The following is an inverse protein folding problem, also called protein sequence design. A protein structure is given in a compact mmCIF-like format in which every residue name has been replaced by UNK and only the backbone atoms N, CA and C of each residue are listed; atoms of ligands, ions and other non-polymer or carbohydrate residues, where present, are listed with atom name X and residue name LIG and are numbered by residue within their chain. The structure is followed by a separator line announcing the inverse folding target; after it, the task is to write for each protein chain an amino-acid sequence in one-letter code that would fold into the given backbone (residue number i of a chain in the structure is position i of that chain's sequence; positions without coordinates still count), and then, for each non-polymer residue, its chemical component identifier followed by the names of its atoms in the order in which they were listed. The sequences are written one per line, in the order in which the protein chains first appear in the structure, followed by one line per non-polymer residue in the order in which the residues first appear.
data_IF_848775432239
#
_entry.id   IF_848775432239
#
_cell.length_a   1.000
_cell.length_b   1.000
_cell.length_c   1.000
_cell.angle_alpha   90.00
_cell.angle_beta   90.00
_cell.angle_gamma   90.00
#
_symmetry.space_group_name_H-M   'P 1'
#
loop_
_entity.id
_entity.type
_entity.pdbx_description
1 polymer ?
#
# COMPACT_ATOMS: atom_id res chain seq x y z
N UNK A 1 -18.92 -20.66 20.64
CA UNK A 1 -18.21 -20.55 19.55
C UNK A 1 -17.51 -19.55 19.52
N UNK A 2 -16.22 -19.78 19.31
CA UNK A 2 -15.08 -18.50 19.06
C UNK A 2 -15.41 -17.56 18.16
N UNK A 3 -16.00 -16.53 18.41
CA UNK A 3 -16.05 -15.45 17.06
C UNK A 3 -14.40 -15.70 16.08
N UNK A 4 -14.48 -16.04 15.54
CA UNK A 4 -13.60 -16.60 14.10
C UNK A 4 -12.97 -14.64 14.08
N UNK A 5 -12.27 -13.79 14.61
CA UNK A 5 -11.75 -12.93 14.23
C UNK A 5 -11.45 -12.83 13.06
N UNK A 6 -11.71 -12.00 12.21
CA UNK A 6 -11.43 -11.70 10.69
C UNK A 6 -11.00 -10.40 10.64
N UNK A 7 -10.44 -9.85 8.77
CA UNK A 7 -10.05 -8.98 9.02
C UNK A 7 -10.01 -8.86 6.97
N UNK A 8 -10.63 -7.56 6.94
CA UNK A 8 -10.99 -7.42 5.49
C UNK A 8 -9.79 -6.05 4.54
N UNK A 9 -8.81 -6.94 3.74
CA UNK A 9 -8.54 -5.63 2.46
C UNK A 9 -8.77 -5.16 1.93
N UNK A 10 -9.81 -4.30 1.34
CA UNK A 10 -10.41 -3.50 -0.18
C UNK A 10 -9.87 -2.66 -0.57
N UNK A 11 -9.04 -3.35 -1.81
CA UNK A 11 -8.11 -2.53 -3.11
C UNK A 11 -9.27 -1.67 -3.97
N UNK A 12 -9.13 -0.66 -4.11
CA UNK A 12 -10.03 -0.11 -4.98
C UNK A 12 -9.13 0.87 -6.33
N UNK A 13 -8.49 -0.32 -7.43
CA UNK A 13 -7.74 0.01 -8.23
C UNK A 13 -8.34 0.52 -9.12
N UNK A 14 -7.69 0.73 -10.33
CA UNK A 14 -8.02 1.70 -11.68
C UNK A 14 -8.74 0.47 -12.31
N UNK A 15 -8.43 -0.52 -12.31
CA UNK A 15 -8.74 -1.17 -13.34
C UNK A 15 -10.04 -2.72 -12.68
N UNK A 16 -9.17 -2.81 -11.39
CA UNK A 16 -9.91 -3.38 -10.42
C UNK A 16 -10.12 -3.32 -9.19
N UNK A 17 -11.10 -4.12 -8.64
CA UNK A 17 -11.31 -3.89 -7.23
C UNK A 17 -11.53 -5.29 -6.46
N UNK A 18 -10.61 -4.98 -5.30
CA UNK A 18 -10.43 -6.80 -5.12
C UNK A 18 -10.75 -6.41 -3.40
N UNK A 19 -11.57 -7.69 -2.96
CA UNK A 19 -11.74 -7.25 -1.48
C UNK A 19 -10.98 -9.06 -1.18
N UNK A 20 -10.49 -9.04 0.21
CA UNK A 20 -9.53 -10.06 0.50
C UNK A 20 -9.77 -10.19 1.76
N UNK A 21 -10.89 -11.26 2.43
CA UNK A 21 -10.87 -11.73 3.80
C UNK A 21 -9.48 -12.65 3.85
N UNK A 22 -9.64 -12.28 5.41
CA UNK A 22 -8.42 -13.16 5.81
C UNK A 22 -8.07 -13.22 7.30
N UNK A 23 -7.42 -13.95 8.09
CA UNK A 23 -6.59 -13.69 9.79
C UNK A 23 -5.51 -14.37 9.62
N UNK A 24 -4.86 -14.01 10.50
CA UNK A 24 -3.54 -14.54 11.03
C UNK A 24 -3.85 -15.65 11.69
N UNK A 25 -2.89 -16.59 11.66
CA UNK A 25 -2.98 -17.88 12.32
C UNK A 25 -2.27 -18.59 12.78
N UNK A 26 -1.70 -19.53 13.97
CA UNK A 26 -1.37 -19.85 14.99
C UNK A 26 0.42 -19.54 14.30
N UNK A 27 0.84 -19.50 13.31
CA UNK A 27 1.98 -19.61 12.77
C UNK A 27 2.38 -18.36 12.54
N UNK A 28 1.79 -17.31 12.73
CA UNK A 28 2.11 -15.82 12.36
C UNK A 28 1.71 -15.42 10.46
N UNK A 29 1.35 -16.90 9.95
CA UNK A 29 0.69 -16.70 8.18
C UNK A 29 -0.36 -16.00 8.50
N UNK A 30 -0.59 -15.13 7.07
CA UNK A 30 -1.89 -14.64 6.52
C UNK A 30 -2.75 -16.12 6.35
N UNK A 31 -3.93 -16.49 6.68
CA UNK A 31 -5.08 -17.43 6.27
C UNK A 31 -5.94 -16.26 5.43
N UNK A 32 -6.11 -17.00 4.26
CA UNK A 32 -7.01 -16.50 3.06
C UNK A 32 -8.25 -17.05 3.60
N UNK A 33 -9.27 -16.20 3.96
CA UNK A 33 -10.86 -17.02 4.02
C UNK A 33 -12.03 -16.79 2.73
N UNK A 34 -11.68 -16.22 1.81
CA UNK A 34 -12.49 -15.47 0.39
C UNK A 34 -11.46 -14.48 -0.23
N UNK A 35 -12.10 -14.24 -1.63
CA UNK A 35 -11.81 -13.50 -2.62
C UNK A 35 -12.95 -12.91 -3.10
N UNK A 36 -12.94 -11.75 -3.60
CA UNK A 36 -14.14 -10.99 -4.47
C UNK A 36 -12.84 -9.94 -5.13
N UNK A 37 -13.79 -10.03 -6.68
CA UNK A 37 -13.12 -9.30 -7.17
C UNK A 37 -14.06 -8.58 -8.35
N UNK A 38 -13.95 -7.62 -8.87
CA UNK A 38 -15.01 -6.63 -9.53
C UNK A 38 -13.79 -6.12 -10.64
N UNK A 39 -14.84 -5.57 -11.90
CA UNK A 39 -13.90 -4.86 -12.44
C UNK A 39 -14.36 -2.94 -12.02
N UNK A 40 -13.02 -2.32 -12.12
CA UNK A 40 -13.13 -0.92 -11.85
C UNK A 40 -14.16 -0.55 -12.81
N UNK A 41 -15.01 0.36 -12.28
CA UNK A 41 -15.48 1.48 -13.00
C UNK A 41 -15.65 2.63 -12.21
N UNK A 42 -15.04 3.76 -12.54
CA UNK A 42 -15.70 4.76 -12.10
C UNK A 42 -13.92 5.71 -11.65
N UNK A 43 -12.95 4.61 -11.60
CA UNK A 43 -11.88 5.06 -11.44
C UNK A 43 -10.91 4.86 -12.25
N UNK A 44 -10.21 6.42 -12.27
CA UNK A 44 -9.32 6.89 -13.45
C UNK A 44 -8.06 7.62 -12.61
N UNK A 45 -6.97 6.55 -12.77
CA UNK A 45 -5.67 6.81 -12.16
C UNK A 45 -5.79 7.52 -10.87
N UNK A 46 -6.06 6.24 -9.81
CA UNK A 46 -6.36 5.89 -8.29
C UNK A 46 -7.19 7.02 -8.17
N UNK A 47 -8.35 7.85 -8.24
CA UNK A 47 -9.31 9.11 -7.93
C UNK A 47 -10.64 8.60 -9.32
N UNK A 48 -11.50 8.23 -7.59
CA UNK A 48 -12.91 8.23 -8.05
C UNK A 48 -13.67 9.79 -8.62
N UNK A 49 -13.99 9.03 -10.13
CA UNK A 49 -14.79 9.83 -11.00
C UNK A 49 -16.11 9.60 -11.69
N UNK A 50 -16.35 8.74 -10.73
CA UNK A 50 -17.86 7.95 -11.10
C UNK A 50 -18.35 7.35 -9.94
N UNK A 51 -18.96 7.91 -8.49
CA UNK A 51 -19.44 7.44 -7.32
C UNK A 51 -20.54 6.07 -7.87
N UNK A 52 -21.30 6.11 -8.40
CA UNK A 52 -22.14 5.17 -8.74
C UNK A 52 -21.77 4.19 -9.07
N UNK A 53 -20.72 4.29 -10.24
CA UNK A 53 -20.03 3.15 -10.96
C UNK A 53 -19.06 2.32 -9.94
N UNK A 54 -18.69 3.54 -8.74
CA UNK A 54 -17.04 2.87 -7.76
C UNK A 54 -17.89 1.92 -6.75
N UNK A 55 -19.36 2.48 -6.23
CA UNK A 55 -20.39 1.77 -5.51
C UNK A 55 -20.81 0.53 -5.66
N UNK A 56 -21.05 0.31 -6.97
CA UNK A 56 -21.46 -1.07 -7.90
C UNK A 56 -20.58 -2.06 -8.01
N UNK A 57 -19.63 -1.50 -7.78
CA UNK A 57 -18.07 -2.21 -8.48
C UNK A 57 -17.47 -2.63 -7.01
N UNK A 58 -17.45 -2.24 -6.37
CA UNK A 58 -17.19 -2.13 -4.53
C UNK A 58 -18.43 -3.21 -3.80
N UNK A 59 -19.41 -2.97 -4.57
CA UNK A 59 -20.79 -4.23 -3.73
C UNK A 59 -20.57 -5.56 -4.39
N UNK A 60 -20.21 -5.16 -5.77
CA UNK A 60 -19.80 -6.69 -6.33
C UNK A 60 -18.80 -7.40 -6.10
N UNK A 61 -18.06 -6.87 -5.63
CA UNK A 61 -16.20 -7.52 -5.18
C UNK A 61 -16.87 -7.83 -3.69
N UNK A 62 -17.22 -7.04 -2.62
CA UNK A 62 -17.88 -7.50 -1.49
C UNK A 62 -18.46 -8.83 -1.41
N UNK A 63 -19.94 -8.52 -2.03
CA UNK A 63 -20.91 -10.15 -2.16
C UNK A 63 -20.33 -11.00 -2.96
N UNK A 64 -18.97 -10.84 -4.06
CA UNK A 64 -18.42 -12.50 -4.16
C UNK A 64 -17.21 -12.60 -2.72
N UNK A 65 -16.92 -12.27 -2.37
CA UNK A 65 -15.75 -12.27 -1.24
C UNK A 65 -16.81 -12.94 0.01
N UNK A 66 -17.72 -12.52 -0.12
CA UNK A 66 -18.98 -12.96 1.12
C UNK A 66 -19.51 -14.21 0.69
N UNK A 67 -19.80 -14.54 -0.55
CA UNK A 67 -19.73 -15.63 -1.06
C UNK A 67 -19.23 -16.75 -1.20
N UNK A 68 -17.90 -16.47 -1.25
CA UNK A 68 -16.69 -17.41 -1.30
C UNK A 68 -16.36 -17.96 -0.06
N UNK A 69 -15.92 -16.58 1.05
CA UNK A 69 -15.83 -17.03 2.36
C UNK A 69 -17.04 -17.68 3.24
N UNK A 70 -18.29 -17.41 3.00
CA UNK A 70 -19.37 -17.81 3.76
C UNK A 70 -19.83 -16.49 4.83
N UNK A 71 -18.73 -15.70 5.09
CA UNK A 71 -18.33 -14.59 6.25
C UNK A 71 -18.99 -13.26 5.38
N UNK A 72 -19.67 -12.78 6.44
CA UNK A 72 -20.10 -10.79 6.72
C UNK A 72 -19.69 -9.82 6.90
N UNK A 73 -19.36 -9.09 5.54
CA UNK A 73 -18.28 -8.25 5.61
C UNK A 73 -19.42 -6.70 6.00
N UNK A 74 -18.69 -6.35 7.43
CA UNK A 74 -19.14 -5.01 7.57
C UNK A 74 -18.18 -3.95 8.19
N UNK A 75 -16.82 -4.00 8.04
CA UNK A 75 -15.92 -3.23 8.16
C UNK A 75 -14.55 -3.31 7.18
N UNK A 76 -13.84 -2.84 6.29
CA UNK A 76 -12.78 -2.50 5.63
C UNK A 76 -11.58 -1.91 5.54
N UNK A 77 -10.40 -2.41 5.59
CA UNK A 77 -9.50 -1.18 5.54
C UNK A 77 -8.78 -1.15 4.04
N UNK A 78 -8.74 0.40 3.83
CA UNK A 78 -8.62 0.91 2.18
C UNK A 78 -7.36 1.37 1.77
N UNK A 79 -7.04 1.12 0.63
CA UNK A 79 -5.69 1.63 -0.14
C UNK A 79 -6.51 3.05 -0.79
N UNK A 80 -5.20 4.16 -0.31
CA UNK A 80 -4.89 4.85 -1.17
C UNK A 80 -3.89 5.35 -1.47
N UNK A 81 -4.49 5.61 -2.97
CA UNK A 81 -2.88 5.81 -4.00
C UNK A 81 -3.91 6.95 -5.11
N UNK A 82 -2.48 7.50 -6.07
CA UNK A 82 -2.85 7.87 -7.35
C UNK A 82 -2.69 9.11 -7.04
N UNK A 83 -2.97 10.05 -8.54
CA UNK A 83 -1.68 11.42 -8.57
C UNK A 83 -1.96 12.69 -7.52
N UNK A 84 -3.72 12.53 -6.43
CA UNK A 84 -3.45 13.05 -5.95
C UNK A 84 -2.85 13.19 -4.74
N UNK A 85 -1.90 12.35 -4.23
CA UNK A 85 -1.23 12.29 -3.07
C UNK A 85 0.69 12.86 -3.83
N UNK A 86 0.67 13.24 -2.44
CA UNK A 86 2.41 13.50 -2.83
C UNK A 86 2.89 13.63 -1.30
N UNK A 87 4.15 13.67 -1.48
CA UNK A 87 5.13 13.71 -0.33
C UNK A 87 5.48 15.11 -0.18
N UNK A 88 6.14 15.16 1.47
CA UNK A 88 7.24 16.38 1.29
C UNK A 88 8.28 15.83 2.94
N UNK A 89 9.33 16.56 2.75
CA UNK A 89 10.38 16.35 4.46
C UNK A 89 9.89 17.58 4.45
N UNK A 90 9.18 17.22 6.50
CA UNK A 90 9.53 18.05 7.28
C UNK A 90 10.23 17.68 8.63
N UNK A 91 11.01 19.16 8.92
CA UNK A 91 11.70 18.56 10.44
C UNK A 91 11.12 19.41 11.69
N UNK A 92 11.11 19.09 12.69
CA UNK A 92 9.79 19.64 13.80
C UNK A 92 10.22 19.08 15.19
N UNK A 93 10.10 19.38 16.43
CA UNK A 93 10.98 19.80 17.78
C UNK A 93 9.85 19.93 18.58
N UNK A 94 9.89 18.75 19.91
CA UNK A 94 9.09 19.41 21.12
C UNK A 94 10.39 19.61 22.02
N UNK A 95 10.31 20.09 23.10
CA UNK A 95 11.03 20.67 24.37
C UNK A 95 9.84 20.36 25.74
N UNK A 96 10.59 19.06 26.22
CA UNK A 96 9.84 18.07 27.32
C UNK A 96 9.92 18.85 28.71
N UNK A 97 8.93 18.65 29.13
CA UNK A 97 9.11 19.55 30.94
C UNK A 97 10.13 18.95 31.71
N UNK A 98 10.23 17.71 31.79
CA UNK A 98 11.14 17.17 32.66
C UNK A 98 12.16 16.46 31.61
N UNK A 99 13.62 16.71 31.60
CA UNK A 99 14.80 16.32 30.98
C UNK A 99 15.13 14.69 31.55
N UNK A 100 14.89 14.72 33.11
CA UNK A 100 14.94 13.87 34.26
C UNK A 100 14.38 12.71 33.93
N UNK A 101 13.45 12.48 32.95
CA UNK A 101 12.21 11.28 33.11
C UNK A 101 13.08 10.93 31.44
N UNK A 102 12.97 9.48 30.90
CA UNK A 102 13.20 9.02 29.90
C UNK A 102 11.64 9.37 29.03
N UNK A 103 12.76 9.58 27.43
CA UNK A 103 11.18 9.73 26.82
C UNK A 103 10.46 8.74 26.56
N UNK A 104 9.38 8.43 26.06
CA UNK A 104 8.49 7.52 26.41
C UNK A 104 7.74 7.87 25.08
N UNK A 105 6.53 6.99 25.01
CA UNK A 105 5.78 6.72 23.82
C UNK A 105 5.48 8.25 23.31
N UNK A 106 4.32 8.81 24.41
CA UNK A 106 3.66 9.93 23.95
C UNK A 106 4.28 11.06 24.31
N UNK A 107 5.77 11.15 24.23
CA UNK A 107 6.61 11.97 23.58
C UNK A 107 6.29 12.63 22.49
N UNK A 108 7.06 11.03 21.71
CA UNK A 108 6.61 10.37 20.27
C UNK A 108 5.76 10.55 19.58
N UNK A 109 4.26 10.34 19.90
CA UNK A 109 3.53 10.74 19.82
C UNK A 109 3.23 12.47 19.59
N UNK A 110 3.29 13.29 21.24
CA UNK A 110 3.27 14.40 20.69
C UNK A 110 3.61 15.38 19.43
N UNK A 111 5.49 14.69 19.27
CA UNK A 111 5.88 14.94 18.51
C UNK A 111 5.18 15.37 16.92
N UNK A 112 4.21 13.57 16.62
CA UNK A 112 4.06 13.85 15.55
C UNK A 112 2.79 14.31 15.23
N UNK A 113 1.77 14.45 16.56
CA UNK A 113 0.57 15.13 16.71
C UNK A 113 0.86 16.46 16.36
N UNK A 114 1.77 17.19 16.49
CA UNK A 114 2.34 18.96 16.13
C UNK A 114 2.53 18.70 14.68
N UNK A 115 3.16 17.71 14.27
CA UNK A 115 3.09 17.75 12.54
C UNK A 115 2.02 17.61 11.59
N UNK A 116 0.98 17.30 12.60
CA UNK A 116 -0.32 16.92 11.75
C UNK A 116 -1.07 17.83 11.89
N UNK A 117 -0.80 19.28 12.74
CA UNK A 117 -1.37 20.55 12.81
C UNK A 117 -0.64 21.52 12.11
N UNK A 118 0.36 21.00 10.89
CA UNK A 118 1.13 22.13 9.91
C UNK A 118 0.01 22.82 8.90
N UNK A 119 -0.39 23.91 8.44
CA UNK A 119 -1.46 24.62 7.80
C UNK A 119 -0.98 23.74 6.13
N UNK A 120 -1.56 23.18 5.59
CA UNK A 120 -1.67 22.30 4.17
C UNK A 120 -2.13 23.67 3.30
N UNK A 121 -1.84 23.47 2.02
CA UNK A 121 -2.32 24.23 0.73
C UNK A 121 -4.22 23.87 0.95
N UNK A 122 -5.35 25.26 0.31
CA UNK A 122 -6.71 24.96 0.43
C UNK A 122 -6.57 23.40 -0.70
N UNK A 123 -7.65 22.45 0.30
CA UNK A 123 -8.41 21.64 -0.11
C UNK A 123 -7.53 20.58 -0.34
N UNK A 124 -6.02 20.59 0.55
CA UNK A 124 -5.19 19.14 0.97
C UNK A 124 -5.18 19.49 2.51
N UNK A 125 -4.76 18.00 2.62
CA UNK A 125 -4.76 17.36 4.39
C UNK A 125 -3.29 16.16 4.30
N UNK A 126 -3.33 15.93 5.27
CA UNK A 126 -2.28 15.05 6.05
C UNK A 126 -2.67 13.78 5.70
N UNK A 127 -2.40 13.08 5.03
CA UNK A 127 -2.60 11.93 5.47
C UNK A 127 -1.99 10.50 6.45
N UNK A 128 -0.38 10.81 6.18
CA UNK A 128 0.69 10.22 7.10
C UNK A 128 1.50 10.98 7.81
N UNK A 129 2.29 10.84 8.59
CA UNK A 129 3.27 11.17 9.25
C UNK A 129 3.98 10.20 9.77
N UNK A 130 5.43 9.92 9.05
CA UNK A 130 6.20 8.97 8.83
C UNK A 130 7.41 9.28 9.70
N UNK A 131 7.58 9.24 10.66
CA UNK A 131 8.89 9.58 11.10
C UNK A 131 10.13 8.94 10.78
N UNK A 132 11.39 9.60 10.49
CA UNK A 132 12.63 8.84 9.64
C UNK A 132 13.55 8.72 10.65
N UNK A 133 14.12 9.59 11.05
CA UNK A 133 15.22 10.02 12.08
C UNK A 133 15.09 10.64 13.42
N UNK A 134 15.23 10.27 14.18
CA UNK A 134 15.04 11.67 15.56
C UNK A 134 16.78 11.99 16.13
N UNK A 135 16.54 12.93 16.63
CA UNK A 135 17.55 13.96 17.30
C UNK A 135 17.62 14.08 18.66
N UNK A 136 17.95 13.66 19.96
CA UNK A 136 18.06 14.05 21.43
C UNK A 136 18.77 14.56 21.86
N UNK A 137 18.83 16.23 22.19
CA UNK A 137 19.79 16.71 22.50
C UNK A 137 20.82 17.22 21.68
N UNK A 138 20.65 17.20 20.19
CA UNK A 138 21.55 17.40 19.58
C UNK A 138 22.31 16.10 18.76
N UNK A 139 21.98 15.37 19.60
CA UNK A 139 22.58 13.86 18.98
C UNK A 139 21.69 13.10 17.71
N UNK A 140 22.18 13.02 16.56
CA UNK A 140 21.53 12.60 15.27
C UNK A 140 21.76 10.85 15.45
N UNK A 141 20.49 10.59 14.23
CA UNK A 141 20.93 9.28 13.78
C UNK A 141 20.39 8.31 14.95
N UNK A 142 19.80 8.91 15.92
CA UNK A 142 18.54 8.02 16.45
C UNK A 142 17.70 7.47 15.69
N UNK A 143 17.42 5.66 16.26
CA UNK A 143 15.99 5.02 15.19
C UNK A 143 15.39 5.44 16.26
N UNK A 144 15.46 4.50 17.59
CA UNK A 144 14.82 4.68 18.36
C UNK A 144 14.50 5.41 19.85
N UNK A 145 14.09 6.52 20.06
CA UNK A 145 14.29 7.74 21.42
C UNK A 145 13.98 7.30 22.46
N UNK A 146 12.86 6.06 22.54
CA UNK A 146 12.04 5.41 23.69
C UNK A 146 13.19 4.85 24.60
N UNK A 147 12.96 5.47 25.78
CA UNK A 147 13.88 5.04 26.97
C UNK A 147 15.28 6.17 27.19
N UNK A 148 15.78 6.50 26.00
CA UNK A 148 16.39 7.46 26.22
C UNK A 148 16.26 8.81 27.09
N UNK A 149 17.29 9.44 27.87
CA UNK A 149 17.16 10.58 28.32
C UNK A 149 17.22 11.95 27.40
N UNK A 150 16.71 12.80 27.66
CA UNK A 150 16.84 14.23 27.14
C UNK A 150 15.33 15.53 27.07
N UNK A 151 16.23 16.25 26.84
CA UNK A 151 14.99 17.64 27.34
C UNK A 151 14.57 18.05 25.87
N UNK A 152 15.50 17.46 24.71
CA UNK A 152 14.69 18.16 23.34
C UNK A 152 14.85 17.18 22.48
N UNK A 153 13.63 16.58 22.13
CA UNK A 153 13.07 15.62 21.07
C UNK A 153 12.54 16.16 19.70
N UNK A 154 13.46 16.07 18.91
CA UNK A 154 13.38 16.60 17.21
C UNK A 154 13.47 15.09 16.47
N UNK A 155 12.48 15.32 15.13
CA UNK A 155 12.52 14.34 14.33
C UNK A 155 12.26 15.07 12.92
N UNK A 156 12.90 14.29 11.79
CA UNK A 156 12.76 14.75 10.38
C UNK A 156 11.32 13.54 10.06
N UNK A 157 10.66 14.09 9.34
CA UNK A 157 9.12 13.47 8.87
C UNK A 157 8.77 13.41 7.34
N UNK A 158 8.94 12.02 6.87
CA UNK A 158 8.14 11.89 5.49
C UNK A 158 6.50 12.26 5.40
N UNK A 159 6.35 13.42 5.84
CA UNK A 159 4.46 13.69 5.20
C UNK A 159 3.96 13.60 3.94
N UNK A 160 3.10 12.70 3.98
CA UNK A 160 2.34 11.93 2.57
C UNK A 160 0.67 13.06 2.93
N UNK A 161 0.70 13.36 1.90
CA UNK A 161 -0.63 14.83 1.49
C UNK A 161 -1.37 14.19 0.65
N UNK A 162 -3.02 14.26 1.02
CA UNK A 162 -3.58 14.03 -0.54
C UNK A 162 -4.52 15.33 -0.60
N UNK A 163 -5.42 15.43 -1.43
CA UNK A 163 -6.65 16.52 -1.69
C UNK A 163 -7.80 15.63 -0.91
N UNK A 164 -8.05 16.41 0.14
CA UNK A 164 -9.47 16.19 1.13
C UNK A 164 -11.01 15.63 -0.04
N UNK A 165 -11.13 16.70 -1.21
CA UNK A 165 -12.13 16.06 -1.83
C UNK A 165 -12.04 14.34 -2.69
N UNK A 166 -10.93 13.66 -2.90
CA UNK A 166 -10.43 12.46 -3.61
C UNK A 166 -10.75 11.40 -2.21
N UNK A 167 -10.44 11.80 -0.95
CA UNK A 167 -10.03 10.96 0.22
C UNK A 167 -11.52 11.05 0.76
N UNK A 168 -12.57 12.60 0.87
CA UNK A 168 -14.35 12.34 1.10
C UNK A 168 -14.92 11.14 0.00
N UNK A 169 -14.27 11.18 -1.07
CA UNK A 169 -15.26 10.56 -2.61
C UNK A 169 -14.93 9.00 -2.57
N UNK A 170 -13.61 8.53 -1.79
CA UNK A 170 -13.50 7.21 -1.34
C UNK A 170 -14.06 6.38 -0.26
N UNK A 171 -14.28 7.37 0.99
CA UNK A 171 -15.03 7.22 2.33
C UNK A 171 -16.61 7.06 1.53
N UNK A 172 -17.23 7.79 0.95
CA UNK A 172 -18.64 8.17 0.28
C UNK A 172 -19.20 6.81 -0.14
N UNK A 173 -18.14 6.38 -0.84
CA UNK A 173 -17.89 4.93 -1.86
C UNK A 173 -18.33 3.82 -1.01
N UNK A 174 -17.49 3.82 0.23
CA UNK A 174 -17.43 2.97 1.40
C UNK A 174 -18.97 2.77 1.91
N UNK A 175 -19.10 4.08 2.80
CA UNK A 175 -20.36 4.46 3.33
C UNK A 175 -21.59 3.78 2.45
N UNK A 176 -21.28 4.33 1.54
CA UNK A 176 -22.90 4.41 0.25
C UNK A 176 -22.80 2.71 0.02
N UNK A 177 -21.70 1.77 -0.01
CA UNK A 177 -21.69 0.30 -0.11
C UNK A 177 -22.30 -0.33 0.60
N UNK A 178 -22.67 0.35 2.25
CA UNK A 178 -23.50 -0.27 3.25
C UNK A 178 -21.91 -0.50 4.14
N UNK A 179 -20.63 -0.51 3.74
CA UNK A 179 -19.97 -0.48 4.64
C UNK A 179 -19.01 0.32 5.68
N UNK A 180 -18.60 -0.01 6.53
CA UNK A 180 -17.94 0.53 7.77
C UNK A 180 -16.41 0.69 7.45
N UNK A 181 -15.51 1.80 7.54
CA UNK A 181 -14.32 2.24 7.20
C UNK A 181 -13.55 1.85 8.22
N UNK A 182 -12.74 1.03 8.53
CA UNK A 182 -11.48 0.93 9.23
C UNK A 182 -10.49 2.08 9.38
N UNK A 183 -9.29 1.41 8.18
CA UNK A 183 -8.31 1.99 8.43
C UNK A 183 -8.13 2.88 6.81
N UNK A 184 -7.52 3.49 6.90
CA UNK A 184 -6.77 3.99 5.64
C UNK A 184 -5.25 4.25 5.51
N UNK A 185 -5.00 3.24 4.44
CA UNK A 185 -3.78 2.81 4.25
C UNK A 185 -3.00 3.37 2.71
N UNK A 186 -1.99 4.15 2.92
CA UNK A 186 -0.99 4.27 1.49
C UNK A 186 -0.98 2.93 0.67
N UNK A 187 -1.63 2.95 -0.46
CA UNK A 187 -0.76 1.36 -1.26
C UNK A 187 0.44 1.33 -1.42
N UNK A 188 1.20 2.24 -1.55
CA UNK A 188 2.82 1.74 -1.77
C UNK A 188 3.42 1.11 -0.22
N UNK A 189 2.70 1.61 1.11
CA UNK A 189 2.99 1.05 1.96
C UNK A 189 2.23 -0.32 2.49
N UNK A 190 1.32 -0.58 2.01
CA UNK A 190 0.30 -2.11 1.67
C UNK A 190 1.48 -2.65 1.32
N UNK A 191 1.82 -2.54 -0.37
CA UNK A 191 1.80 -3.67 -1.22
C UNK A 191 3.86 -3.79 -0.91
N UNK A 192 4.79 -2.52 0.45
CA UNK A 192 5.96 -2.68 0.38
C UNK A 192 5.71 -3.94 2.02
N UNK A 193 4.62 -4.03 2.75
CA UNK A 193 4.50 -5.14 3.65
C UNK A 193 3.85 -6.48 3.01
N UNK A 194 3.97 -6.62 2.01
CA UNK A 194 3.09 -8.10 1.40
C UNK A 194 4.64 -8.22 0.52
N UNK A 195 5.54 -7.39 0.18
CA UNK A 195 6.33 -7.98 -0.76
C UNK A 195 8.16 -7.64 -0.53
N UNK A 196 8.36 -7.18 0.66
CA UNK A 196 9.61 -6.67 0.95
C UNK A 196 9.78 -6.82 2.27
N UNK A 197 11.24 -8.02 2.20
CA UNK A 197 11.50 -8.63 3.71
C UNK A 197 11.92 -7.26 4.48
N UNK A 198 12.51 -7.72 5.87
CA UNK A 198 12.67 -6.48 6.61
C UNK A 198 14.20 -6.16 6.14
N UNK A 199 15.26 -7.02 5.80
CA UNK A 199 16.71 -7.20 5.06
C UNK A 199 16.45 -5.97 4.01
N UNK A 200 15.55 -6.26 2.97
CA UNK A 200 15.89 -5.74 1.95
C UNK A 200 15.28 -4.03 2.42
N UNK A 201 14.53 -3.95 3.13
CA UNK A 201 13.82 -2.55 3.96
C UNK A 201 15.61 -1.84 4.40
N UNK A 202 16.02 -2.60 5.04
CA UNK A 202 17.21 -2.19 5.76
C UNK A 202 18.68 -1.73 4.69
N UNK A 203 18.76 -2.98 3.44
CA UNK A 203 19.49 -2.64 3.11
C UNK A 203 19.09 -1.59 1.91
N UNK A 204 18.60 -0.86 1.83
CA UNK A 204 17.62 -0.11 0.77
C UNK A 204 17.57 -0.46 -0.42
N UNK A 205 15.89 -0.52 -0.60
CA UNK A 205 15.28 -0.49 -1.78
C UNK A 205 14.30 -0.01 -2.47
N UNK A 206 13.72 -0.05 -3.65
CA UNK A 206 12.95 0.88 -4.09
C UNK A 206 11.77 -0.15 -4.97
N UNK A 207 10.36 -0.05 -3.85
CA UNK A 207 9.70 -1.05 -5.24
C UNK A 207 8.24 -0.30 -5.11
N UNK A 208 8.46 -0.92 -6.88
CA UNK A 208 7.88 0.21 -8.00
C UNK A 208 6.76 -0.90 -7.90
N UNK A 209 5.26 -0.61 -7.63
CA UNK A 209 3.90 -1.20 -7.98
C UNK A 209 3.52 -0.66 -9.18
N UNK A 210 3.79 -1.33 -10.53
CA UNK A 210 2.82 -0.90 -11.79
C UNK A 210 1.59 -1.65 -11.83
N UNK A 211 0.52 -0.50 -11.44
CA UNK A 211 -1.01 0.08 -11.57
C UNK A 211 -1.40 -0.39 -12.99
N UNK A 212 -3.17 -0.06 -12.72
CA UNK A 212 -3.42 0.06 -14.47
C UNK A 212 -3.71 1.28 -14.43
N UNK A 213 -3.60 3.01 -13.93
CA UNK A 213 -3.49 3.97 -14.03
C UNK A 213 -2.41 4.46 -13.82
N UNK A 214 -1.70 3.82 -12.76
CA UNK A 214 -0.57 4.86 -12.00
C UNK A 214 0.53 3.80 -11.55
N UNK A 215 1.94 4.59 -11.42
CA UNK A 215 2.85 3.67 -10.82
C UNK A 215 3.55 4.13 -10.08
N UNK A 216 3.48 3.56 -8.68
CA UNK A 216 4.06 3.97 -7.54
C UNK A 216 5.19 3.51 -6.83
N UNK A 217 5.87 4.30 -6.39
CA UNK A 217 7.21 4.17 -5.92
C UNK A 217 7.29 4.44 -4.05
N UNK A 218 7.83 3.50 -3.78
CA UNK A 218 8.30 3.64 -2.54
C UNK A 218 9.54 3.45 -2.26
N UNK A 219 10.77 4.43 -1.81
CA UNK A 219 11.90 3.93 -1.10
C UNK A 219 12.09 3.75 0.25
N UNK A 220 12.69 3.14 0.66
CA UNK A 220 13.45 1.74 1.99
C UNK A 220 14.79 1.86 2.09
N UNK A 221 15.39 2.74 3.12
CA UNK A 221 16.58 2.41 3.89
C UNK A 221 16.60 2.73 5.05
N UNK A 222 17.37 1.80 5.57
CA UNK A 222 18.00 1.75 7.19
C UNK A 222 16.42 1.04 8.15
N UNK A 223 15.13 0.53 7.57
CA UNK A 223 14.07 -0.12 7.49
C UNK A 223 12.89 0.85 7.43
N UNK A 224 13.21 1.96 6.98
CA UNK A 224 12.56 3.26 6.94
C UNK A 224 11.95 3.84 5.31
N UNK A 225 11.36 4.37 5.49
CA UNK A 225 10.49 4.65 4.37
C UNK A 225 10.81 6.06 4.39
N UNK A 226 11.87 6.77 3.16
CA UNK A 226 12.54 7.73 2.70
C UNK A 226 11.91 8.49 1.84
N UNK A 227 11.56 7.95 0.42
CA UNK A 227 10.98 8.68 -0.36
C UNK A 227 9.45 7.86 -1.01
N UNK A 228 8.29 8.50 -1.44
CA UNK A 228 6.78 8.31 -2.11
C UNK A 228 6.91 8.72 -3.52
N UNK A 229 6.79 8.75 -4.32
CA UNK A 229 6.63 9.41 -5.36
C UNK A 229 5.08 8.41 -6.46
N UNK A 230 4.47 9.13 -6.84
CA UNK A 230 3.06 8.49 -7.71
C UNK A 230 3.23 9.20 -9.54
N UNK A 231 3.78 8.06 -10.26
CA UNK A 231 3.90 8.50 -11.76
C UNK A 231 2.06 8.06 -12.47
N UNK A 232 1.59 9.14 -13.11
CA UNK A 232 0.45 9.30 -13.53
C UNK A 232 0.29 8.20 -14.74
N UNK A 233 1.10 7.01 -14.67
CA UNK A 233 1.09 6.26 -15.94
C UNK A 233 0.96 4.56 -15.49
N UNK A 234 0.37 3.83 -15.89
CA UNK A 234 0.22 2.07 -15.53
C UNK A 234 0.21 1.84 -16.92
N UNK A 235 -0.57 0.35 -16.84
CA UNK A 235 -1.00 -0.54 -17.81
C UNK A 235 -1.66 0.35 -18.65
N UNK A 236 -2.85 0.59 -18.57
CA UNK A 236 -3.56 1.13 -19.09
C UNK A 236 -3.33 2.01 -20.21
N UNK A 237 -2.35 3.03 -20.15
CA UNK A 237 -1.39 4.04 -21.08
C UNK A 237 -0.87 2.80 -22.25
N UNK A 238 0.22 1.72 -21.57
CA UNK A 238 0.02 0.78 -22.85
C UNK A 238 -0.93 0.08 -23.61
N UNK A 239 -2.04 -0.04 -23.28
CA UNK A 239 -3.11 -0.59 -23.93
C UNK A 239 -3.78 0.40 -24.90
N UNK A 240 -3.68 1.76 -24.71
CA UNK A 240 -4.14 2.93 -25.26
C UNK A 240 -3.59 2.98 -26.82
N UNK A 241 -2.23 3.17 -26.26
CA UNK A 241 -0.71 3.21 -27.33
C UNK A 241 -1.26 1.77 -28.29
N UNK A 242 -1.14 0.41 -27.64
CA UNK A 242 -1.65 -0.32 -28.36
C UNK A 242 -2.59 -0.41 -29.31
N UNK A 243 -3.65 -0.04 -28.87
CA UNK A 243 -4.90 0.59 -29.87
C UNK A 243 -4.66 1.11 -30.68
N UNK A 244 -4.03 2.37 -30.15
CA UNK A 244 -3.70 3.17 -31.63
C UNK A 244 -2.78 3.08 -32.45
N UNK A 245 -1.53 2.36 -32.25
CA UNK A 245 -0.62 1.84 -32.77
C UNK A 245 -0.73 0.35 -33.48
N UNK A 246 -1.93 -0.21 -33.33
CA UNK A 246 -2.70 -1.58 -33.99
C UNK A 246 -3.90 -1.49 -34.99
N UNK A 247 -4.41 0.17 -34.44
CA UNK A 247 -5.83 0.62 -35.18
C UNK A 247 -7.14 -0.48 -34.13
N UNK A 248 -7.23 -0.81 -33.10
CA UNK A 248 -7.84 -2.23 -32.95
C UNK A 248 -8.39 -1.65 -31.93
N UNK A 249 -10.05 -2.03 -30.95
CA UNK A 249 -10.27 -1.40 -30.08
C UNK A 249 -9.68 -2.02 -28.73
N UNK A 250 -10.02 -1.16 -27.07
CA UNK A 250 -9.09 -1.60 -26.42
C UNK A 250 -9.62 -2.92 -25.71
N UNK A 251 -10.30 -3.62 -25.62
CA UNK A 251 -10.30 -4.74 -25.40
C UNK A 251 -9.53 -5.89 -25.91
N UNK A 252 -9.24 -5.54 -27.07
CA UNK A 252 -8.20 -6.54 -28.13
C UNK A 252 -6.88 -5.72 -27.49
N UNK A 253 -6.27 -5.05 -27.79
CA UNK A 253 -5.51 -4.30 -27.59
C UNK A 253 -4.82 -4.76 -25.60
N UNK A 254 -5.91 -4.69 -24.60
CA UNK A 254 -5.53 -4.97 -23.76
C UNK A 254 -5.06 -7.02 -23.68
N UNK A 255 -5.84 -7.43 -24.39
CA UNK A 255 -6.01 -9.21 -24.85
C UNK A 255 -4.42 -9.20 -25.47
N UNK A 256 -4.01 -8.25 -26.28
CA UNK A 256 -2.61 -8.26 -26.90
C UNK A 256 -1.63 -8.24 -25.87
N UNK A 257 -1.78 -7.19 -24.97
CA UNK A 257 -0.75 -6.98 -23.83
C UNK A 257 -0.70 -8.12 -22.90
N UNK A 258 -1.69 -9.00 -22.73
CA UNK A 258 -1.63 -9.78 -21.70
C UNK A 258 -1.30 -10.75 -21.71
N UNK A 259 -1.59 -11.42 -23.41
CA UNK A 259 -1.14 -12.81 -23.57
C UNK A 259 -0.12 -12.46 -24.40
N UNK A 260 0.75 -11.34 -25.23
CA UNK A 260 1.40 -11.70 -26.17
C UNK A 260 2.49 -10.39 -25.81
N UNK A 261 2.66 -9.69 -24.50
CA UNK A 261 3.30 -7.98 -24.84
C UNK A 261 4.49 -8.84 -23.88
N UNK A 262 5.33 -8.18 -24.37
CA UNK A 262 7.18 -8.07 -24.12
C UNK A 262 7.45 -6.64 -24.41
N UNK A 263 8.16 -6.67 -23.56
CA UNK A 263 8.72 -5.27 -23.16
C UNK A 263 9.64 -4.88 -23.93
N UNK A 264 10.56 -5.99 -24.44
CA UNK A 264 12.18 -6.13 -25.49
C UNK A 264 11.73 -6.60 -26.74
N UNK A 265 11.73 -5.74 -28.15
CA UNK A 265 11.55 -6.31 -29.23
C UNK A 265 12.44 -7.16 -29.77
N UNK A 266 13.57 -7.35 -29.21
CA UNK A 266 14.61 -8.28 -29.52
C UNK A 266 14.61 -9.97 -29.18
N UNK A 267 13.60 -9.52 -28.37
CA UNK A 267 13.04 -11.48 -28.49
C UNK A 267 12.26 -11.60 -29.26
N UNK A 268 11.52 -11.23 -29.78
CA UNK A 268 10.30 -11.26 -30.59
C UNK A 268 10.71 -11.26 -31.85
N UNK A 269 10.35 -12.66 -32.80
CA UNK A 269 10.96 -12.83 -33.91
C UNK A 269 10.38 -12.18 -35.12
N UNK A 270 11.03 -12.06 -36.14
CA UNK A 270 9.97 -11.00 -37.08
C UNK A 270 8.62 -12.15 -37.71
N UNK A 271 8.73 -13.11 -38.34
CA UNK A 271 7.70 -13.86 -38.19
C UNK A 271 6.97 -14.40 -37.53
N UNK A 272 6.59 -13.83 -36.02
CA UNK A 272 5.57 -14.43 -35.24
C UNK A 272 4.19 -13.24 -35.11
N UNK A 273 3.20 -14.26 -35.96
CA UNK A 273 2.22 -12.80 -35.88
C UNK A 273 1.19 -13.75 -35.17
N UNK A 274 0.15 -12.30 -34.75
CA UNK A 274 -0.83 -12.68 -34.40
C UNK A 274 -2.31 -11.96 -34.91
N UNK A 275 -3.13 -13.30 -35.30
CA UNK A 275 -4.52 -12.73 -36.19
C UNK A 275 -5.70 -12.10 -35.21
N UNK A 276 -6.55 -10.87 -35.18
CA UNK A 276 -7.04 -10.03 -34.50
C UNK A 276 -8.72 -10.80 -35.73
N UNK A 277 -9.72 -11.06 -35.02
CA UNK A 277 -10.56 -11.04 -35.29
C UNK A 277 -10.89 -9.57 -35.58
N UNK A 278 -11.63 -9.24 -37.22
CA UNK A 278 -12.45 -8.06 -38.03
C UNK A 278 -13.49 -7.81 -37.32
N UNK A 279 -13.57 -6.14 -37.12
CA UNK A 279 -14.84 -5.83 -36.34
C UNK A 279 -16.35 -6.41 -37.58
N UNK A 280 -17.04 -6.70 -37.19
CA UNK A 280 -18.80 -6.71 -38.27
C UNK A 280 -18.39 -7.57 -39.13
N UNK A 281 -17.76 -8.93 -39.84
CA UNK A 281 -17.37 -9.40 -40.98
C UNK A 281 -16.46 -8.56 -41.50
N UNK A 282 -15.38 -7.98 -41.46
CA UNK A 282 -13.86 -7.63 -41.71
C UNK A 282 -12.71 -8.20 -41.55
N UNK A 283 -12.43 -8.23 -42.59
CA UNK A 283 -11.03 -9.14 -42.68
C UNK A 283 -10.02 -9.25 -40.95
N UNK A 284 -9.49 -9.98 -41.08
CA UNK A 284 -8.72 -10.35 -39.54
C UNK A 284 -7.32 -9.25 -39.86
N UNK A 285 -7.02 -8.82 -38.99
CA UNK A 285 -6.07 -7.86 -38.76
C UNK A 285 -4.82 -8.24 -38.23
N UNK A 286 -3.93 -8.41 -38.66
CA UNK A 286 -2.82 -9.48 -38.67
C UNK A 286 -1.35 -8.10 -38.30
N UNK A 287 -1.32 -8.76 -36.56
CA UNK A 287 0.11 -7.83 -35.90
C UNK A 287 1.40 -8.81 -35.77
N UNK A 288 2.89 -8.06 -35.94
CA UNK A 288 3.61 -8.93 -35.65
C UNK A 288 4.00 -8.62 -34.28
N UNK A 289 4.39 -9.84 -33.73
CA UNK A 289 5.08 -9.48 -32.02
C UNK A 289 6.07 -8.68 -32.23
N UNK A 290 6.94 -8.29 -32.59
CA UNK A 290 8.04 -6.97 -32.91
C UNK A 290 7.38 -5.95 -32.63
N UNK A 291 6.47 -6.05 -33.97
CA UNK A 291 5.67 -4.74 -33.91
C UNK A 291 4.80 -4.19 -32.49
N UNK A 292 3.99 -4.97 -32.21
CA UNK A 292 3.58 -4.69 -30.90
C UNK A 292 4.88 -4.67 -29.31
N UNK A 293 5.57 -5.38 -29.57
CA UNK A 293 6.72 -5.05 -28.43
C UNK A 293 7.48 -3.70 -28.78
N UNK A 294 7.66 -3.52 -30.03
CA UNK A 294 8.07 -1.76 -30.20
C UNK A 294 7.38 -0.86 -29.55
N UNK A 295 5.88 -1.03 -29.64
CA UNK A 295 4.57 0.04 -28.94
C UNK A 295 5.08 -0.54 -27.45
N UNK A 296 5.13 -1.39 -27.01
CA UNK A 296 4.53 -1.81 -25.62
C UNK A 296 6.53 -0.97 -24.72
N UNK A 297 7.52 -1.18 -25.71
CA UNK A 297 8.79 -0.87 -25.34
C UNK A 297 8.74 0.23 -25.23
N UNK A 298 8.40 1.46 -26.08
CA UNK A 298 8.40 2.81 -26.25
C UNK A 298 7.89 3.47 -24.64
N UNK A 299 6.88 3.22 -24.71
CA UNK A 299 5.66 3.46 -23.27
C UNK A 299 6.68 2.91 -22.11
N UNK A 300 7.22 1.88 -22.03
CA UNK A 300 7.44 1.40 -20.59
C UNK A 300 8.62 2.01 -20.18
N UNK A 301 9.71 2.15 -21.61
CA UNK A 301 10.92 3.43 -21.35
C UNK A 301 10.19 4.09 -20.71
N UNK A 302 9.24 4.75 -21.32
CA UNK A 302 9.28 6.26 -20.53
C UNK A 302 8.72 5.96 -18.72
N UNK A 303 7.92 5.33 -18.91
CA UNK A 303 7.61 4.80 -17.20
C UNK A 303 8.72 4.73 -16.40
N UNK A 304 9.74 3.85 -17.07
CA UNK A 304 10.65 3.41 -16.66
C UNK A 304 11.88 4.72 -15.76
N UNK A 305 11.92 5.02 -17.01
CA UNK A 305 12.48 6.36 -16.90
C UNK A 305 12.52 7.72 -16.15
N UNK A 306 11.03 7.83 -16.30
CA UNK A 306 10.24 8.76 -15.39
C UNK A 306 10.35 8.09 -13.11
N UNK A 307 10.55 6.68 -13.21
CA UNK A 307 10.61 5.89 -11.96
C UNK A 307 12.08 6.47 -11.55
N UNK A 308 12.82 5.92 -12.40
CA UNK A 308 14.22 6.53 -12.54
C UNK A 308 14.97 8.09 -12.21
N UNK A 309 14.49 8.81 -12.76
CA UNK A 309 14.13 10.40 -12.19
C UNK A 309 13.87 10.44 -10.52
N UNK A 310 12.41 10.08 -10.37
CA UNK A 310 12.77 9.66 -8.94
C UNK A 310 13.40 9.16 -7.64
N UNK A 311 13.99 7.79 -8.47
CA UNK A 311 14.90 7.59 -7.53
C UNK A 311 16.43 8.02 -7.69
N UNK A 312 16.71 8.98 -8.64
CA UNK A 312 18.04 10.27 -8.71
C UNK A 312 17.51 11.34 -8.05
N UNK A 313 16.33 11.71 -7.86
CA UNK A 313 16.26 12.59 -7.13
C UNK A 313 15.84 12.62 -5.50
N UNK A 314 16.02 11.38 -5.00
CA UNK A 314 16.30 11.14 -3.78
C UNK A 314 17.70 10.50 -3.74
N UNK A 315 18.37 10.71 -4.21
CA UNK A 315 19.70 10.87 -4.30
C UNK A 315 20.93 9.55 -4.14
N UNK A 316 20.02 8.60 -4.75
CA UNK A 316 20.65 7.01 -4.63
C UNK A 316 22.10 6.98 -5.51
N UNK A 317 22.29 8.47 -6.49
CA UNK A 317 23.96 8.13 -6.55
C UNK A 317 24.81 8.44 -5.45
N UNK A 318 24.38 9.17 -4.14
CA UNK A 318 25.24 8.99 -3.25
C UNK A 318 25.34 7.90 -2.50
N UNK A 319 26.76 7.57 -1.91
CA UNK A 319 27.01 6.36 -1.31
C UNK A 319 26.14 6.06 0.09
N UNK A 320 25.57 6.77 0.94
CA UNK A 320 25.03 6.41 2.22
C UNK A 320 23.49 6.26 1.36
N UNK A 321 23.12 6.84 0.63
CA UNK A 321 22.00 6.45 0.26
C UNK A 321 21.54 5.45 -1.19
N UNK A 322 22.76 5.13 -1.16
CA UNK A 322 22.79 3.60 -2.14
C UNK A 322 21.96 2.77 -2.08
N UNK A 323 20.78 1.97 -2.83
CA UNK A 323 19.64 1.01 -2.68
C UNK A 323 20.61 -0.08 -2.64
N UNK A 324 21.06 -0.94 -1.78
CA UNK A 324 21.80 -2.25 -2.28
C UNK A 324 20.94 -3.23 -2.65
N UNK A 325 19.54 -3.06 -1.86
CA UNK A 325 18.58 -4.66 -2.51
C UNK A 325 18.32 -4.31 -4.06
N UNK A 326 18.44 -2.97 -4.32
CA UNK A 326 18.00 -2.78 -6.12
C UNK A 326 16.52 -2.47 -6.24
N UNK A 327 15.59 -3.07 -6.91
CA UNK A 327 14.32 -2.30 -7.53
C UNK A 327 13.39 -3.87 -7.02
N UNK A 328 12.33 -3.50 -6.54
CA UNK A 328 11.23 -4.63 -6.45
C UNK A 328 10.25 -4.20 -6.94
N UNK A 329 9.58 -5.40 -8.62
CA UNK A 329 8.95 -4.69 -8.98
C UNK A 329 7.32 -5.56 -8.23
N UNK A 330 6.53 -5.22 -8.46
CA UNK A 330 4.66 -5.09 -8.17
C UNK A 330 3.75 -5.25 -8.85
N UNK A 331 2.50 -5.41 -8.24
CA UNK A 331 1.57 -4.89 -8.95
C UNK A 331 1.39 -6.10 -10.71
N UNK A 332 0.07 -5.55 -11.45
CA UNK A 332 0.21 -6.51 -12.71
C UNK A 332 0.78 -5.91 -13.68
N UNK A 333 1.13 -4.80 -13.98
CA UNK A 333 2.26 -4.57 -14.96
C UNK A 333 3.29 -5.09 -14.89
N UNK A 334 4.19 -5.47 -13.85
CA UNK A 334 5.25 -6.16 -13.57
C UNK A 334 5.70 -7.84 -14.28
N UNK A 335 4.16 -8.22 -14.05
CA UNK A 335 3.50 -9.20 -15.33
C UNK A 335 4.21 -9.54 -16.77
N UNK A 336 4.40 -8.17 -17.29
CA UNK A 336 4.75 -8.23 -18.64
C UNK A 336 6.06 -8.07 -19.05
N UNK A 337 6.22 -9.43 -20.23
CA UNK A 337 7.24 -10.14 -20.44
C UNK A 337 9.00 -9.29 -20.83
N UNK A 338 9.73 -9.83 -20.18
CA UNK A 338 11.37 -9.22 -20.27
C UNK A 338 10.94 -7.37 -19.49
N UNK A 339 10.27 -7.19 -18.66
CA UNK A 339 10.38 -5.56 -18.16
C UNK A 339 10.95 -5.97 -16.88
N UNK A 340 11.35 -6.64 -16.20
CA UNK A 340 12.74 -6.77 -15.11
C UNK A 340 13.76 -6.48 -16.14
N UNK A 341 13.96 -7.24 -16.52
CA UNK A 341 15.65 -6.96 -17.77
C UNK A 341 15.68 -5.51 -18.60
N UNK A 342 14.55 -4.73 -18.90
CA UNK A 342 14.55 -3.80 -19.36
C UNK A 342 14.79 -2.51 -17.93
N UNK A 343 14.02 -2.92 -16.94
CA UNK A 343 14.30 -1.99 -15.66
C UNK A 343 15.77 -2.55 -14.95
N UNK A 344 16.22 -3.20 -14.92
CA UNK A 344 18.07 -3.54 -15.22
C UNK A 344 18.87 -2.69 -15.96
N UNK A 345 18.39 -2.81 -17.39
CA UNK A 345 19.04 -2.27 -18.19
C UNK A 345 19.42 -0.71 -18.52
N UNK A 346 18.31 -0.32 -18.17
CA UNK A 346 17.92 1.17 -18.09
C UNK A 346 18.67 1.85 -16.79
N UNK A 347 18.46 1.09 -15.44
CA UNK A 347 18.61 1.67 -14.65
C UNK A 347 19.97 1.40 -13.99
N UNK A 348 20.53 0.67 -14.48
CA UNK A 348 21.66 -0.76 -14.05
C UNK A 348 21.55 -0.65 -12.62
N UNK A 349 20.44 -1.35 -11.88
CA UNK A 349 20.36 -1.90 -10.43
C UNK A 349 19.51 -3.13 -10.63
N UNK A 350 19.71 -4.14 -10.00
CA UNK A 350 19.25 -5.37 -9.52
C UNK A 350 18.11 -5.31 -9.41
N UNK A 351 16.85 -6.18 -9.96
CA UNK A 351 15.58 -6.07 -10.16
C UNK A 351 15.11 -7.66 -9.56
N UNK A 352 13.98 -7.44 -8.72
CA UNK A 352 13.66 -8.68 -8.94
C UNK A 352 11.82 -8.64 -9.06
N UNK A 353 11.02 -9.58 -9.27
CA UNK A 353 9.03 -9.27 -9.01
C UNK A 353 9.41 -9.49 -7.55
N UNK A 354 8.17 -9.25 -7.12
CA UNK A 354 7.87 -9.11 -5.48
C UNK A 354 6.49 -9.55 -5.52
N UNK A 355 6.18 -10.83 -4.53
CA UNK A 355 5.28 -11.57 -4.80
C UNK A 355 4.81 -11.55 -3.53
N UNK A 356 3.35 -11.64 -2.92
CA UNK A 356 3.08 -11.54 -1.72
C UNK A 356 3.06 -12.83 -0.92
N UNK A 357 3.61 -13.83 -1.73
CA UNK A 357 3.82 -15.12 -1.12
C UNK A 357 4.15 -15.53 0.30
N UNK A 358 5.26 -14.67 0.82
CA UNK A 358 6.47 -15.18 1.78
C UNK A 358 5.03 -15.05 2.75
N UNK A 359 4.08 -14.17 3.45
CA UNK A 359 3.30 -14.17 4.42
C UNK A 359 1.97 -14.80 4.13
N UNK A 360 1.67 -15.10 2.79
CA UNK A 360 0.66 -16.40 3.17
C UNK A 360 1.03 -17.49 3.45
N UNK A 361 -0.28 -18.51 4.42
CA UNK A 361 -0.56 -19.69 4.24
C UNK A 361 -0.20 -20.90 2.89
N UNK A 362 0.70 -21.68 3.24
CA UNK A 362 0.64 -22.68 2.33
C UNK A 362 -0.30 -23.19 1.29
N UNK A 363 -1.46 -22.84 2.27
CA UNK A 363 -3.19 -23.79 1.09
C UNK A 363 -3.56 -22.33 0.48
N UNK A 364 -2.93 -21.22 0.81
CA UNK A 364 -3.42 -19.82 -0.23
C UNK A 364 -3.74 -20.46 -2.04
N UNK A 365 -4.79 -19.58 -2.37
CA UNK A 365 -4.47 -20.04 -3.95
C UNK A 365 -3.67 -19.35 -4.30
N UNK A 366 -2.51 -20.07 -5.54
CA UNK A 366 -1.49 -19.67 -5.88
C UNK A 366 -1.96 -18.22 -6.91
N UNK A 367 -3.33 -18.10 -7.51
CA UNK A 367 -3.50 -16.36 -8.04
C UNK A 367 -3.41 -15.58 -7.02
N UNK A 368 -3.75 -15.68 -5.51
CA UNK A 368 -3.33 -14.53 -4.50
C UNK A 368 -2.15 -14.21 -4.04
N UNK A 369 -1.39 -15.10 -4.79
CA UNK A 369 0.06 -14.98 -4.49
C UNK A 369 1.35 -14.28 -5.73
N UNK A 370 -0.06 -13.90 -7.09
CA UNK A 370 0.49 -13.14 -7.70
C UNK A 370 0.54 -11.41 -7.59
N UNK A 371 1.72 -10.69 -7.89
CA UNK A 371 2.21 -9.28 -7.39
C UNK A 371 0.68 -8.82 -7.69
N UNK A 372 0.14 -9.20 -8.30
CA UNK A 372 -1.50 -8.53 -8.99
C UNK A 372 -2.04 -8.22 -7.53
N UNK A 373 -2.15 -8.85 -7.07
CA UNK A 373 -3.03 -8.85 -5.27
C UNK A 373 -1.85 -8.43 -4.37
N UNK A 374 -0.80 -7.42 -4.83
CA UNK A 374 -0.10 -7.09 -3.50
C UNK A 374 -0.27 -6.68 -2.55
N UNK A 375 -0.73 -5.06 -3.09
CA UNK A 375 -1.90 -4.28 -2.42
C UNK A 375 -3.08 -4.54 -1.55
N UNK A 376 -3.81 -5.94 -2.44
CA UNK A 376 -4.98 -6.11 -1.31
C UNK A 376 -4.35 -6.65 -0.11
N UNK A 377 -3.26 -7.88 -0.93
CA UNK A 377 -2.48 -8.86 0.64
C UNK A 377 -1.85 -8.00 1.94
N UNK A 378 -1.54 -6.82 1.38
CA UNK A 378 -0.91 -6.04 2.11
C UNK A 378 -1.55 -5.33 3.03
N UNK A 379 -2.74 -4.68 2.48
CA UNK A 379 -4.19 -3.82 3.20
C UNK A 379 -4.78 -5.20 4.24
N UNK A 380 -5.19 -6.22 3.87
CA UNK A 380 -5.17 -7.65 4.65
C UNK A 380 -4.35 -7.54 5.63
N UNK A 381 -2.87 -7.52 5.94
CA UNK A 381 -2.35 -7.61 6.67
C UNK A 381 -2.03 -6.17 7.73
N UNK A 382 -2.26 -5.01 7.25
CA UNK A 382 -2.55 -4.17 8.08
C UNK A 382 -3.59 -4.39 8.59
N UNK A 383 -4.78 -4.59 8.24
CA UNK A 383 -6.26 -4.58 8.92
C UNK A 383 -5.75 -5.76 10.41
N UNK A 384 -5.80 -6.93 9.80
CA UNK A 384 -5.38 -8.19 11.00
C UNK A 384 -4.07 -7.71 12.03
N UNK A 385 -3.38 -6.74 11.42
CA UNK A 385 -2.00 -5.82 12.63
C UNK A 385 -3.21 -5.00 13.74
N UNK A 386 -3.72 -4.55 12.66
CA UNK A 386 -4.65 -3.40 13.75
C UNK A 386 -5.46 -3.81 14.37
N UNK A 387 -6.25 -5.04 13.95
CA UNK A 387 -7.53 -5.01 15.00
C UNK A 387 -6.74 -6.40 15.75
N UNK A 388 -5.37 -6.91 16.60
CA UNK A 388 -4.72 -7.48 16.90
C UNK A 388 -3.88 -6.39 18.41
N UNK A 389 -4.42 -5.46 17.79
CA UNK A 389 -3.71 -4.47 18.67
C UNK A 389 -5.28 -3.68 19.28
N UNK A 390 -6.14 -4.10 19.42
CA UNK A 390 -7.35 -4.28 19.90
C UNK A 390 -8.11 -4.53 20.77
N UNK A 391 -7.55 -5.89 20.30
CA UNK A 391 -7.87 -7.39 21.04
C UNK A 391 -8.12 -6.77 22.52
N UNK A 392 -8.81 -7.27 23.58
CA UNK A 392 -8.53 -7.32 25.07
C UNK A 392 -7.46 -8.19 25.34
N UNK A 393 -6.38 -7.98 26.08
CA UNK A 393 -5.56 -8.40 26.99
C UNK A 393 -6.60 -9.81 27.75
N UNK A 394 -5.91 -10.86 26.96
CA UNK A 394 -7.12 -11.92 27.84
C UNK A 394 -6.12 -12.04 28.84
N UNK A 395 -6.86 -12.43 30.42
CA UNK A 395 -6.68 -12.06 31.38
C UNK A 395 -5.47 -13.68 31.40
N UNK A 396 -4.65 -13.23 32.08
CA UNK A 396 -3.27 -14.70 31.99
C UNK A 396 -4.82 -15.27 33.04
N UNK A 397 -4.23 -16.89 32.80
CA UNK A 397 -4.94 -17.31 33.42
C UNK A 397 -3.58 -18.25 34.61
N UNK A 398 -4.01 -16.96 35.52
CA UNK A 398 -3.89 -17.77 37.13
C UNK A 398 -3.40 -19.24 37.07
N UNK A 399 -2.36 -19.74 37.46
CA UNK A 399 -1.71 -21.14 37.65
C UNK A 399 -2.57 -20.93 39.41
N UNK A 400 -3.44 -21.64 39.64
CA UNK A 400 -3.70 -20.98 40.89
C UNK A 400 -2.54 -22.56 41.91
N UNK A 401 -1.71 -21.91 41.72
CA UNK A 401 -0.95 -22.57 43.32
C UNK A 401 -1.63 -22.02 45.23
N UNK A 402 -2.52 -23.23 45.35
CA UNK A 402 -2.53 -23.15 46.46
C UNK A 402 -2.04 -22.70 47.76
N UNK A 403 -1.61 -21.87 48.11
CA UNK A 403 -1.24 -21.88 49.78
C UNK A 403 -1.31 -20.31 50.68
N UNK A 404 -2.86 -20.50 51.16
CA UNK A 404 -2.64 -20.53 52.70
C UNK A 404 -2.69 -18.69 53.27
N UNK A 405 -3.20 -18.76 53.73
CA UNK A 405 -3.65 -17.85 55.21
C UNK A 405 -2.94 -15.95 55.37
N UNK A 406 -3.81 -15.13 55.46
CA UNK A 406 -4.16 -13.96 56.28
C UNK A 406 -2.92 -12.81 56.13
N UNK A 407 -3.29 -11.81 55.55
CA UNK A 407 -3.73 -10.56 56.34
C UNK A 407 -3.77 -9.66 55.45
N UNK A 408 -4.72 -8.31 56.06
CA UNK A 408 -5.56 -7.13 55.27
C UNK A 408 -4.30 -6.23 55.40
N UNK A 409 -4.34 -5.55 53.71
CA UNK A 409 -4.37 -3.94 54.10
C UNK A 409 -4.82 -3.48 52.89
N UNK A 410 -5.50 -2.45 53.29
CA UNK A 410 -6.71 -1.32 51.90
C UNK A 410 -5.26 -0.97 51.23
N UNK A 411 -5.85 -1.35 50.00
CA UNK A 411 -4.65 -0.58 49.13
C UNK A 411 -5.70 -0.06 47.96
N UNK A 412 -5.79 1.70 47.53
CA UNK A 412 -6.63 2.07 46.72
C UNK A 412 -6.64 1.08 45.23
N UNK A 413 -7.99 1.02 44.75
CA UNK A 413 -7.58 0.44 43.19
C UNK A 413 -7.87 1.21 42.21
N UNK A 414 -6.59 1.87 41.59
CA UNK A 414 -5.99 2.22 40.55
C UNK A 414 -7.13 1.76 39.49
N UNK A 415 -7.87 2.22 38.76
CA UNK A 415 -8.68 2.38 37.87
C UNK A 415 -7.73 1.67 36.53
N UNK A 416 -8.17 0.48 35.53
CA UNK A 416 -7.19 0.32 34.53
C UNK A 416 -7.06 1.01 33.67
N UNK A 417 -5.95 1.60 32.88
CA UNK A 417 -5.39 2.49 32.02
C UNK A 417 -5.62 2.06 30.45
N UNK A 418 -7.03 2.50 30.12
CA UNK A 418 -7.44 2.23 28.36
C UNK A 418 -6.01 1.38 27.58
N UNK A 419 -6.27 1.18 26.89
CA UNK A 419 -4.95 0.26 25.56
C UNK A 419 -4.79 1.85 24.68
N UNK A 420 -3.20 1.87 25.18
CA UNK A 420 -2.68 2.75 24.34
C UNK A 420 -2.87 2.94 22.99
N UNK A 421 -3.41 3.70 21.82
CA UNK A 421 -3.47 4.01 20.81
C UNK A 421 -2.41 4.36 20.07
N UNK A 422 -1.92 3.52 18.82
CA UNK A 422 -0.44 4.05 18.04
C UNK A 422 -1.60 5.40 16.87
N UNK A 423 -0.43 5.73 16.87
CA UNK A 423 -0.27 7.25 15.68
C UNK A 423 -0.92 6.87 14.72
N UNK A 424 -1.48 5.96 13.64
CA UNK A 424 -2.50 5.22 12.75
C UNK A 424 -3.71 5.64 13.40
N UNK A 425 -3.96 5.05 14.57
CA UNK A 425 -5.55 4.80 15.21
C UNK A 425 -5.70 5.89 15.22
N UNK A 426 -4.91 7.02 16.25
CA UNK A 426 -5.52 8.45 16.52
C UNK A 426 -5.81 9.26 15.08
N UNK A 427 -4.93 9.06 13.99
CA UNK A 427 -5.82 9.58 12.65
C UNK A 427 -6.73 9.02 12.23
N UNK A 428 -6.75 7.58 12.19
CA UNK A 428 -8.17 7.23 11.34
C UNK A 428 -9.75 7.48 12.80
N UNK A 429 -9.39 7.77 13.65
CA UNK A 429 -10.49 8.60 14.13
C UNK A 429 -10.28 9.54 13.76
N UNK A 430 -9.25 10.49 13.92
CA UNK A 430 -9.42 12.04 13.35
C UNK A 430 -9.94 12.32 11.96
N UNK A 431 -9.60 11.40 11.10
CA UNK A 431 -10.12 11.63 10.05
C UNK A 431 -11.99 10.90 9.83
N UNK A 432 -12.09 10.06 11.41
CA UNK A 432 -13.57 9.35 11.04
C UNK A 432 -14.22 10.87 11.43
N UNK A 433 -13.56 11.62 12.89
CA UNK A 433 -14.41 13.11 13.38
C UNK A 433 -14.30 13.66 12.49
N UNK A 434 -13.48 14.34 11.26
CA UNK A 434 -13.67 14.96 10.53
C UNK A 434 -14.56 14.72 9.51
N UNK A 435 -14.67 13.74 8.89
CA UNK A 435 -15.69 13.02 8.35
C UNK A 435 -16.78 12.73 8.66
N UNK A 436 -17.19 12.54 9.94
CA UNK A 436 -18.78 12.92 10.47
C UNK A 436 -18.67 14.18 11.36
N UNK A 437 -18.42 15.54 11.32
CA UNK A 437 -18.59 16.58 11.29
C UNK A 437 -18.61 17.60 9.70
N UNK A 438 -18.62 16.57 8.91
CA UNK A 438 -18.75 17.23 7.67
C UNK A 438 -19.90 17.45 7.01
N UNK A 439 -20.78 16.99 7.79
CA UNK A 439 -22.58 16.37 7.57
C UNK A 439 -22.93 17.78 7.39
#
# INVERSE_FOLDING_TARGET
MKETHYSVGLDIGTTKIVAIIGKENEYGKIEILGIGKAKSLGVHRGVVNNITQTIESIQQAISQAETDSGLKIDTVSVGIAGQHIRSLQHSDYITRANAEEVIGPDDVDNLCNQVYKLVMLPGEEIIHVLPQEFKVDGQAEIKEPIGMYGGRLEANFHVVVGQVSSIKNIVRCIKSAGLKLGEISLEPLASANAVLSQEEKEAGVALIDIGGGTTDLAIFKDGIIRHTAVIPFGGNVITEDIKEGCSIIEKQAELLKIKFGSAWPGENKENEIVSIPGLRGRDPKEITLKNLSKIIHARVVEIVEQVYVEIKNYGHDEQKKKLIAGIVLTGGGSQLKHLKQLVEYITGMDTRIGYPNEHLAGDSEEEIASPLYATGVGLLMNAVASDAKYAPEQPALEETEEKGTEEQNTEETKAPKAPRKNIFDKWSEKLKDFLDNAE
#
